data_IF_659726571052
#
_entry.id   IF_659726571052
#
_cell.length_a   1.000
_cell.length_b   1.000
_cell.length_c   1.000
_cell.angle_alpha   90.00
_cell.angle_beta   90.00
_cell.angle_gamma   90.00
#
_symmetry.space_group_name_H-M   'P 1'
#
loop_
_entity.id
_entity.type
_entity.pdbx_description
1 polymer ?
#
# COMPACT_ATOMS: atom_id res chain seq x y z
N UNK A 1 -17.88 -8.03 3.63
CA UNK A 1 -18.42 -6.57 4.14
C UNK A 1 -17.34 -5.56 3.27
N UNK A 2 -16.37 -5.91 2.43
CA UNK A 2 -15.44 -4.51 2.79
C UNK A 2 -14.86 -4.97 1.20
N UNK A 3 -15.48 -5.33 -0.16
CA UNK A 3 -14.89 -5.72 -1.38
C UNK A 3 -15.27 -4.67 -2.37
N UNK A 4 -15.85 -3.65 -2.27
CA UNK A 4 -16.19 -2.61 -3.24
C UNK A 4 -15.72 -1.12 -2.43
N UNK A 5 -15.23 -0.80 -2.14
CA UNK A 5 -15.17 0.42 -1.12
C UNK A 5 -13.73 1.26 -2.17
N UNK A 6 -12.99 0.74 -2.60
CA UNK A 6 -11.69 1.60 -3.17
C UNK A 6 -11.60 1.57 -4.34
N UNK A 7 -12.56 1.11 -5.47
CA UNK A 7 -12.28 1.92 -6.81
C UNK A 7 -12.48 3.25 -7.16
N UNK A 8 -11.95 4.12 -5.99
CA UNK A 8 -11.94 5.55 -5.86
C UNK A 8 -11.00 6.20 -5.27
N UNK A 9 -9.81 5.86 -6.47
CA UNK A 9 -8.95 7.65 -6.61
C UNK A 9 -7.89 7.43 -7.47
N UNK A 10 -7.93 7.37 -8.61
CA UNK A 10 -6.23 7.12 -9.23
C UNK A 10 -5.72 8.45 -8.58
N UNK A 11 -4.53 7.94 -7.79
CA UNK A 11 -3.52 8.77 -7.50
C UNK A 11 -3.30 9.21 -5.74
N UNK A 12 -4.39 9.45 -5.52
CA UNK A 12 -4.58 9.75 -4.23
C UNK A 12 -5.49 9.16 -3.09
N UNK A 13 -4.88 7.84 -2.16
CA UNK A 13 -5.88 8.06 -1.38
C UNK A 13 -4.93 8.24 -0.13
N UNK A 14 -6.33 9.14 0.91
CA UNK A 14 -5.77 9.32 1.91
C UNK A 14 -5.41 8.38 3.13
N UNK A 15 -4.86 7.13 2.81
CA UNK A 15 -4.43 6.15 3.44
C UNK A 15 -3.80 6.69 4.59
N UNK A 16 -4.23 6.76 6.04
CA UNK A 16 -2.98 6.98 7.19
C UNK A 16 -3.12 5.85 8.23
N UNK A 17 -2.05 5.60 8.65
CA UNK A 17 -1.81 4.56 9.96
C UNK A 17 -0.45 3.48 9.21
N UNK A 18 -0.10 2.86 9.52
CA UNK A 18 0.80 1.61 9.28
C UNK A 18 0.57 0.89 8.50
N UNK A 19 2.10 0.31 7.21
CA UNK A 19 1.22 0.05 6.18
C UNK A 19 1.42 -1.85 6.83
N UNK A 20 0.30 -2.61 6.75
CA UNK A 20 0.10 -3.92 7.29
C UNK A 20 1.28 -4.45 6.80
N UNK A 21 1.78 -5.54 7.34
CA UNK A 21 2.86 -6.79 6.79
C UNK A 21 1.77 -7.70 5.55
N UNK A 22 0.21 -7.84 5.68
CA UNK A 22 -0.53 -8.64 4.41
C UNK A 22 0.23 -7.96 3.14
N UNK A 23 0.60 -6.32 2.95
CA UNK A 23 1.52 -5.70 2.03
C UNK A 23 2.35 -6.54 0.83
N UNK A 24 2.56 -7.38 2.07
CA UNK A 24 3.70 -8.58 1.03
C UNK A 24 3.51 -9.53 0.06
N UNK A 25 1.90 -10.01 0.53
CA UNK A 25 1.18 -10.45 -0.54
C UNK A 25 0.34 -10.11 -1.99
N UNK A 26 0.89 -8.76 -1.92
CA UNK A 26 0.66 -7.92 -2.93
C UNK A 26 2.29 -8.51 -4.50
N UNK A 27 2.12 -9.29 -4.50
CA UNK A 27 3.33 -9.66 -5.16
C UNK A 27 3.08 -9.13 -7.02
N UNK A 28 2.17 -8.82 -7.03
CA UNK A 28 2.03 -7.99 -8.34
C UNK A 28 2.10 -6.45 -8.40
N UNK A 29 1.95 -6.19 -7.00
CA UNK A 29 2.26 -4.65 -6.50
C UNK A 29 3.28 -3.70 -7.73
N UNK A 30 3.11 -2.84 -8.56
CA UNK A 30 4.11 -1.86 -9.37
C UNK A 30 4.45 -0.85 -8.35
N UNK A 31 3.47 0.18 -7.81
CA UNK A 31 3.95 1.01 -7.13
C UNK A 31 2.86 1.33 -6.12
N UNK A 32 3.68 2.14 -4.97
CA UNK A 32 2.61 2.06 -3.72
C UNK A 32 3.33 3.75 -3.61
N UNK A 33 2.17 4.86 -3.80
CA UNK A 33 2.67 6.17 -3.87
C UNK A 33 2.98 6.64 -2.24
N UNK A 34 3.58 6.36 -1.63
CA UNK A 34 3.80 7.11 -0.20
C UNK A 34 3.58 8.52 -0.25
N UNK A 35 4.20 9.38 -1.32
CA UNK A 35 4.12 10.84 -1.37
C UNK A 35 2.62 11.56 -0.74
N UNK A 36 1.30 10.83 -1.50
CA UNK A 36 0.08 11.26 -1.92
C UNK A 36 -0.78 10.36 -0.47
N UNK A 37 -0.04 9.48 0.00
CA UNK A 37 -0.66 8.57 1.59
C UNK A 37 -0.24 9.37 2.50
N UNK A 38 -0.70 9.25 3.72
CA UNK A 38 -0.28 9.80 4.97
C UNK A 38 0.00 8.61 6.02
N UNK A 39 0.47 7.47 5.44
CA UNK A 39 1.40 6.39 6.01
C UNK A 39 2.68 7.14 7.55
N UNK A 40 1.98 6.45 8.45
CA UNK A 40 2.77 6.35 9.68
C UNK A 40 3.29 5.13 10.14
N UNK A 41 4.37 5.18 11.12
CA UNK A 41 5.13 4.20 11.93
C UNK A 41 5.91 3.39 11.02
N UNK A 42 6.43 1.97 11.47
CA UNK A 42 7.74 1.58 10.86
C UNK A 42 7.60 0.90 9.23
N UNK A 43 7.91 0.67 8.63
CA UNK A 43 7.95 0.01 7.20
C UNK A 43 7.61 -1.20 7.72
N UNK A 44 7.28 -2.26 6.99
CA UNK A 44 6.93 -3.47 6.90
C UNK A 44 8.22 -4.36 6.27
N UNK A 45 8.86 -4.94 6.79
CA UNK A 45 9.94 -5.90 6.29
C UNK A 45 9.39 -6.24 5.07
N UNK A 46 8.33 -7.15 4.74
CA UNK A 46 7.64 -7.13 3.89
C UNK A 46 7.28 -6.43 2.27
N UNK A 47 8.03 -5.31 2.44
CA UNK A 47 7.51 -4.46 1.52
C UNK A 47 8.98 -4.88 0.39
N UNK A 48 10.47 -5.30 1.02
CA UNK A 48 11.22 -6.06 0.57
C UNK A 48 11.51 -7.29 -0.56
N UNK A 49 9.51 -7.81 -0.28
CA UNK A 49 9.47 -9.07 -1.03
C UNK A 49 8.77 -8.96 -2.36
N UNK A 50 8.31 -8.00 -2.49
CA UNK A 50 7.92 -6.90 -3.53
C UNK A 50 8.74 -6.58 -4.66
N UNK A 51 9.11 -7.43 -5.32
CA UNK A 51 9.69 -7.79 -6.39
C UNK A 51 9.75 -6.77 -7.37
N UNK A 52 8.38 -6.46 -7.73
CA UNK A 52 7.76 -5.68 -8.75
C UNK A 52 7.47 -4.20 -8.01
N UNK A 53 7.70 -3.92 -7.13
CA UNK A 53 7.31 -2.29 -6.72
C UNK A 53 8.77 -1.47 -7.21
N UNK A 54 8.09 -0.39 -7.90
CA UNK A 54 9.06 0.74 -8.31
C UNK A 54 9.31 1.64 -7.40
#
# INVERSE_FOLDING_TARGET
FFYLATIKSFGTNSLSREIPKKVGQLTELISLPFRTNNFSGPLPSQLWDLSKLQ
#
